data_IF_559262789286
#
_entry.id   IF_559262789286
#
_cell.length_a   1.000
_cell.length_b   1.000
_cell.length_c   1.000
_cell.angle_alpha   90.00
_cell.angle_beta   90.00
_cell.angle_gamma   90.00
#
_symmetry.space_group_name_H-M   'P 1'
#
loop_
_entity.id
_entity.type
_entity.pdbx_description
1 polymer ?
#
# COMPACT_ATOMS: atom_id res chain seq x y z
N UNK A 1 24.22 16.26 54.87
CA UNK A 1 22.95 15.24 54.72
C UNK A 1 21.91 16.22 54.54
N UNK A 2 21.06 15.74 53.41
CA UNK A 2 20.23 16.14 52.72
C UNK A 2 19.09 17.45 53.32
N UNK A 3 18.76 17.77 51.40
CA UNK A 3 18.60 18.72 51.55
C UNK A 3 16.85 19.19 51.23
N UNK A 4 16.24 20.45 50.89
CA UNK A 4 14.90 20.78 50.95
C UNK A 4 14.52 20.36 49.45
N UNK A 5 13.44 20.11 49.26
CA UNK A 5 12.67 20.07 48.04
C UNK A 5 12.12 21.42 47.65
N UNK A 6 11.64 21.27 46.41
CA UNK A 6 10.96 22.45 46.06
C UNK A 6 10.64 22.25 44.48
N UNK A 7 8.90 21.34 44.68
CA UNK A 7 9.22 21.32 43.12
C UNK A 7 7.96 22.30 42.57
N UNK A 8 8.83 23.05 41.24
CA UNK A 8 8.39 23.86 40.30
C UNK A 8 7.64 23.23 39.34
N UNK A 9 6.18 23.20 39.63
CA UNK A 9 5.28 22.64 38.57
C UNK A 9 5.08 23.37 37.78
N UNK A 10 5.50 23.21 36.30
CA UNK A 10 5.60 23.97 34.57
C UNK A 10 4.40 23.84 34.35
N UNK A 11 3.19 24.16 33.98
CA UNK A 11 2.32 23.86 33.84
C UNK A 11 2.52 23.48 31.98
N UNK A 12 2.32 21.88 31.59
CA UNK A 12 2.70 21.78 30.31
C UNK A 12 1.79 22.54 29.55
N UNK A 13 -0.04 23.56 29.70
CA UNK A 13 -0.61 23.87 28.83
C UNK A 13 0.06 24.92 28.06
N UNK A 14 1.23 25.94 28.01
CA UNK A 14 1.47 26.97 27.44
C UNK A 14 2.15 26.85 26.72
N UNK A 15 2.62 25.90 26.10
CA UNK A 15 3.52 25.77 25.11
C UNK A 15 2.67 25.20 23.64
N UNK A 16 1.60 24.74 23.94
CA UNK A 16 0.33 24.71 23.05
C UNK A 16 0.06 25.78 21.78
N UNK A 17 0.18 26.79 22.02
CA UNK A 17 -0.47 27.90 22.15
C UNK A 17 0.03 28.91 20.61
N UNK A 18 1.52 28.57 20.67
CA UNK A 18 2.79 29.17 20.00
C UNK A 18 2.74 29.04 18.37
N UNK A 19 1.80 28.47 17.89
CA UNK A 19 2.13 28.66 16.62
C UNK A 19 0.95 28.71 15.73
N UNK A 20 0.65 30.41 15.85
CA UNK A 20 -0.23 30.86 14.72
C UNK A 20 0.31 30.09 12.78
N UNK A 21 -1.26 29.21 13.41
CA UNK A 21 -1.06 28.92 11.72
C UNK A 21 -1.65 30.37 10.55
N UNK A 22 -0.68 30.16 10.14
CA UNK A 22 -0.28 30.75 8.70
C UNK A 22 -1.07 30.12 8.05
N UNK A 23 -2.57 30.79 7.10
CA UNK A 23 -3.35 30.23 6.10
C UNK A 23 -2.84 29.53 5.55
N UNK A 24 -1.53 29.71 4.45
CA UNK A 24 -0.89 29.52 3.51
C UNK A 24 0.23 28.62 3.55
N UNK A 25 -0.02 27.09 2.88
CA UNK A 25 1.35 26.41 2.53
C UNK A 25 2.45 26.15 2.96
N UNK A 26 3.43 25.33 3.00
CA UNK A 26 4.19 24.71 1.98
C UNK A 26 4.32 23.17 2.38
N UNK A 27 4.37 22.18 1.58
CA UNK A 27 4.81 21.03 1.43
C UNK A 27 6.53 21.04 1.79
N UNK A 28 6.72 19.71 2.19
CA UNK A 28 8.28 19.24 2.20
C UNK A 28 8.84 17.93 1.49
N UNK A 29 9.32 17.35 0.54
CA UNK A 29 9.92 16.09 -0.07
C UNK A 29 11.08 16.28 0.55
N UNK A 30 11.56 14.92 0.81
CA UNK A 30 12.68 14.87 1.33
C UNK A 30 13.65 13.76 0.38
N UNK A 31 14.20 14.26 -0.67
CA UNK A 31 14.90 13.28 -1.65
C UNK A 31 16.28 13.01 -1.01
N UNK A 32 16.65 11.56 -1.50
CA UNK A 32 17.86 10.89 -1.20
C UNK A 32 18.97 10.84 -2.02
N UNK A 33 18.61 11.59 -3.29
CA UNK A 33 19.50 11.02 -4.25
C UNK A 33 20.79 12.43 -4.47
N UNK A 34 21.77 12.65 -4.51
CA UNK A 34 22.99 13.60 -4.53
C UNK A 34 22.45 14.21 -5.95
N UNK A 35 21.32 14.37 -6.62
CA UNK A 35 21.15 14.94 -7.89
C UNK A 35 20.02 15.02 -8.62
N UNK A 36 18.65 14.97 -7.82
CA UNK A 36 17.41 14.75 -7.87
C UNK A 36 16.66 16.36 -7.64
N UNK A 37 16.71 17.30 -8.76
CA UNK A 37 16.09 18.51 -8.66
C UNK A 37 13.82 17.92 -9.14
N UNK A 38 13.41 18.29 -8.41
CA UNK A 38 11.62 18.03 -8.36
C UNK A 38 11.55 19.76 -8.58
N UNK A 39 10.58 19.82 -9.47
CA UNK A 39 10.45 20.91 -9.92
C UNK A 39 9.31 21.59 -9.34
N UNK A 40 8.36 21.26 -8.73
CA UNK A 40 7.92 22.31 -7.80
C UNK A 40 6.24 21.69 -8.42
N UNK A 41 5.54 21.72 -8.74
CA UNK A 41 4.31 21.42 -9.66
C UNK A 41 3.30 20.18 -9.27
N UNK A 42 2.29 20.88 -7.80
CA UNK A 42 1.17 19.80 -7.80
C UNK A 42 0.19 19.49 -8.62
N UNK A 43 -0.57 18.24 -8.90
CA UNK A 43 -0.94 18.67 -10.02
C UNK A 43 -2.31 17.79 -9.34
N UNK A 44 -3.26 18.93 -9.47
CA UNK A 44 -4.91 18.62 -8.90
C UNK A 44 -5.31 17.08 -9.05
N UNK A 45 -5.79 16.89 -7.69
CA UNK A 45 -5.90 15.34 -7.73
C UNK A 45 -7.54 15.38 -7.31
N UNK A 46 -8.99 15.78 -8.38
CA UNK A 46 -10.19 15.15 -7.93
C UNK A 46 -10.85 15.48 -6.29
N UNK A 47 -11.02 16.50 -6.06
CA UNK A 47 -12.17 17.09 -5.76
C UNK A 47 -12.18 16.51 -4.42
N UNK A 48 -11.09 15.78 -3.96
CA UNK A 48 -11.74 15.59 -2.45
C UNK A 48 -10.07 16.00 -1.48
N UNK A 49 -10.58 16.59 -0.23
CA UNK A 49 -8.88 17.44 0.50
C UNK A 49 -8.55 16.25 1.15
N UNK A 50 -7.90 15.16 0.46
CA UNK A 50 -6.23 14.85 1.40
C UNK A 50 -5.14 15.62 1.25
N UNK A 51 -4.61 15.44 2.50
CA UNK A 51 -3.11 16.08 2.86
C UNK A 51 -2.02 14.35 2.25
N UNK A 52 -1.37 14.18 1.41
CA UNK A 52 -0.46 13.37 1.84
C UNK A 52 1.33 13.79 2.60
N UNK A 53 1.33 12.44 3.50
CA UNK A 53 2.27 12.82 4.28
C UNK A 53 3.38 11.97 4.16
N UNK A 54 4.54 12.55 3.67
CA UNK A 54 6.03 11.19 3.02
C UNK A 54 6.70 11.31 4.60
N UNK A 55 7.03 10.06 4.57
CA UNK A 55 8.01 10.06 6.39
C UNK A 55 9.02 10.93 6.80
N UNK A 56 8.66 12.36 7.67
CA UNK A 56 9.59 13.20 7.98
C UNK A 56 10.83 12.77 8.28
N UNK A 57 11.77 13.98 8.24
CA UNK A 57 13.00 13.71 9.04
C UNK A 57 13.63 14.04 10.06
N UNK A 58 13.91 13.71 11.21
CA UNK A 58 14.02 14.35 12.44
C UNK A 58 15.30 14.30 12.93
N UNK A 59 15.72 15.05 13.77
CA UNK A 59 17.14 15.27 14.37
C UNK A 59 17.85 14.32 15.05
N UNK A 60 16.60 13.23 16.08
CA UNK A 60 16.94 12.22 16.32
C UNK A 60 15.50 11.26 16.72
N UNK A 61 15.92 9.78 17.04
CA UNK A 61 15.14 8.55 16.93
C UNK A 61 14.00 9.33 18.08
N UNK A 62 14.39 9.92 19.22
CA UNK A 62 13.47 9.92 20.21
C UNK A 62 12.81 11.18 20.00
N UNK A 63 12.75 12.17 19.13
CA UNK A 63 12.17 12.69 18.54
C UNK A 63 11.03 12.48 17.70
N UNK A 64 12.36 11.72 16.82
CA UNK A 64 10.81 11.30 15.99
C UNK A 64 9.80 9.99 16.29
N UNK A 65 10.53 9.66 17.53
CA UNK A 65 9.37 8.21 18.64
C UNK A 65 8.28 9.46 19.13
N UNK A 66 8.44 10.74 19.80
CA UNK A 66 8.30 11.42 20.29
C UNK A 66 6.49 12.06 19.59
N UNK A 67 7.29 12.83 18.09
CA UNK A 67 6.56 13.00 17.12
C UNK A 67 5.50 12.00 17.02
N UNK A 68 5.58 10.98 16.48
CA UNK A 68 5.03 9.86 15.95
C UNK A 68 4.07 9.23 16.62
N UNK A 69 4.85 9.01 17.88
CA UNK A 69 3.35 8.69 19.20
C UNK A 69 2.52 9.47 19.69
N UNK A 70 3.03 10.66 19.62
CA UNK A 70 1.92 11.80 19.97
C UNK A 70 0.99 11.65 18.65
N UNK A 71 1.57 11.74 17.19
CA UNK A 71 0.67 11.84 16.28
C UNK A 71 -0.14 10.67 16.16
N UNK A 72 0.17 9.52 16.20
CA UNK A 72 -0.53 8.02 16.17
C UNK A 72 -2.00 8.07 16.67
N UNK A 73 -1.13 8.76 18.24
CA UNK A 73 -2.29 8.52 19.46
C UNK A 73 -3.49 9.73 19.32
N UNK A 74 -3.61 10.67 18.32
CA UNK A 74 -4.51 11.15 17.37
C UNK A 74 -5.25 10.50 16.12
N UNK A 75 -4.02 9.51 15.45
CA UNK A 75 -4.81 8.86 14.23
C UNK A 75 -5.14 6.90 14.45
N UNK A 76 -6.43 6.91 14.24
CA UNK A 76 -7.00 5.49 14.33
C UNK A 76 -6.98 5.11 13.28
N UNK A 77 -7.58 4.00 12.89
CA UNK A 77 -8.22 3.70 11.26
C UNK A 77 -9.03 4.05 11.38
N UNK A 78 -9.86 4.48 10.20
CA UNK A 78 -11.19 3.95 9.69
C UNK A 78 -12.16 3.86 10.29
N UNK A 79 -12.90 2.47 10.53
CA UNK A 79 -13.67 2.31 11.53
C UNK A 79 -13.76 2.71 13.03
N UNK A 80 -12.13 2.42 13.60
CA UNK A 80 -12.12 2.81 14.88
C UNK A 80 -13.14 3.85 15.80
N UNK A 81 -13.22 4.94 14.83
CA UNK A 81 -14.00 6.22 15.49
C UNK A 81 -15.65 5.64 16.24
N UNK A 82 -16.72 4.82 15.55
CA UNK A 82 -17.72 4.43 16.32
C UNK A 82 -17.51 3.46 16.82
N UNK A 83 -16.62 3.06 17.39
CA UNK A 83 -16.34 1.79 18.50
C UNK A 83 -15.63 2.67 19.64
N UNK A 84 -15.09 4.04 18.87
CA UNK A 84 -14.43 4.51 20.40
C UNK A 84 -15.30 5.35 20.72
N UNK A 85 -16.16 5.86 20.08
CA UNK A 85 -17.48 7.04 20.98
C UNK A 85 -17.43 5.94 22.09
N UNK A 86 -18.10 4.86 22.08
CA UNK A 86 -18.74 3.81 23.00
C UNK A 86 -17.67 3.50 24.16
N UNK A 87 -17.06 3.06 23.37
CA UNK A 87 -15.11 2.83 24.33
C UNK A 87 -14.91 3.75 25.30
N UNK A 88 -14.50 5.16 24.54
CA UNK A 88 -13.94 6.47 25.25
C UNK A 88 -14.78 7.12 26.52
N UNK A 89 -15.79 5.94 27.32
CA UNK A 89 -16.45 6.28 28.75
C UNK A 89 -15.58 5.39 29.86
N UNK A 90 -15.17 4.26 28.80
CA UNK A 90 -14.65 3.03 29.77
C UNK A 90 -12.55 3.23 30.32
N UNK A 91 -11.59 3.41 29.91
CA UNK A 91 -10.89 3.16 30.01
C UNK A 91 -9.63 4.01 29.31
N UNK A 92 -8.84 4.65 30.36
CA UNK A 92 -7.45 5.22 29.93
C UNK A 92 -6.40 4.22 29.24
N UNK A 93 -5.22 4.68 27.90
CA UNK A 93 -4.37 4.24 27.51
C UNK A 93 -4.71 2.81 26.50
N UNK A 94 -5.80 2.80 25.45
CA UNK A 94 -5.73 2.32 24.26
C UNK A 94 -4.68 2.54 23.27
N UNK A 95 -3.80 2.10 23.25
CA UNK A 95 -3.18 2.11 21.70
C UNK A 95 -3.67 0.70 20.95
N UNK A 96 -4.41 1.25 19.74
CA UNK A 96 -4.87 0.93 18.85
C UNK A 96 -4.51 -0.29 17.86
N UNK A 97 -4.62 -1.21 17.54
CA UNK A 97 -3.82 -1.81 15.97
C UNK A 97 -3.48 -0.80 15.04
N UNK A 98 -4.28 0.07 15.08
CA UNK A 98 -3.89 1.27 13.95
C UNK A 98 -2.41 1.61 14.56
N UNK A 99 -2.46 2.18 16.05
CA UNK A 99 -1.39 3.08 16.08
C UNK A 99 -0.26 1.74 16.42
N UNK A 100 -0.26 1.11 16.38
CA UNK A 100 0.68 0.08 17.01
C UNK A 100 1.72 -0.31 15.57
N UNK A 101 0.74 -1.07 14.41
CA UNK A 101 1.42 -1.15 13.33
C UNK A 101 2.03 0.61 12.79
N UNK A 102 1.50 1.35 12.69
CA UNK A 102 1.74 2.50 12.11
C UNK A 102 3.32 2.67 12.75
N UNK A 103 3.43 2.83 13.95
CA UNK A 103 4.28 3.17 14.68
C UNK A 103 5.42 2.02 14.53
N UNK A 104 5.49 0.93 14.74
CA UNK A 104 6.06 -0.55 13.78
C UNK A 104 7.15 -0.08 12.55
N UNK A 105 5.44 0.16 11.71
CA UNK A 105 6.39 0.60 10.00
C UNK A 105 7.12 1.78 9.99
N UNK A 106 7.12 2.42 11.09
CA UNK A 106 7.74 4.19 11.39
C UNK A 106 9.11 4.00 11.90
N UNK A 107 9.17 2.83 12.81
CA UNK A 107 10.22 3.13 13.44
C UNK A 107 11.35 2.13 12.45
N UNK A 108 10.87 1.99 11.45
CA UNK A 108 12.06 0.71 10.85
C UNK A 108 12.48 2.24 9.89
N UNK A 109 11.79 3.05 9.52
CA UNK A 109 12.43 4.23 8.42
C UNK A 109 13.59 4.93 9.28
N UNK A 110 13.74 4.57 10.22
CA UNK A 110 14.90 4.89 10.87
C UNK A 110 15.86 3.95 11.51
N UNK A 111 15.56 2.36 11.64
CA UNK A 111 16.26 1.81 12.27
C UNK A 111 17.21 0.98 10.80
N UNK A 112 16.58 1.07 9.46
CA UNK A 112 16.85 0.40 8.65
C UNK A 112 17.01 1.07 7.35
N UNK A 113 18.11 1.02 6.47
CA UNK A 113 18.74 1.96 5.84
C UNK A 113 17.62 1.57 4.69
N UNK A 114 17.49 2.37 3.51
CA UNK A 114 16.53 2.33 1.88
C UNK A 114 15.17 1.62 2.81
N UNK A 115 14.70 1.97 3.55
CA UNK A 115 13.49 1.11 4.13
C UNK A 115 12.84 2.55 3.68
N UNK A 116 11.26 2.78 3.13
CA UNK A 116 10.45 3.64 2.47
C UNK A 116 9.21 3.48 2.97
N UNK A 117 8.74 3.99 3.36
CA UNK A 117 6.60 4.04 3.83
C UNK A 117 6.21 5.86 3.20
N UNK A 118 4.89 5.57 3.02
CA UNK A 118 4.07 6.45 2.75
C UNK A 118 2.98 6.33 3.03
N UNK A 119 2.33 7.53 4.03
CA UNK A 119 1.08 7.34 4.21
C UNK A 119 -0.19 8.13 3.86
N UNK A 120 -0.97 8.30 3.90
CA UNK A 120 -2.58 9.40 3.85
C UNK A 120 -3.52 9.18 4.97
N UNK A 121 -3.82 10.42 5.32
CA UNK A 121 -4.65 10.66 6.62
C UNK A 121 -6.40 10.71 6.17
N UNK A 122 -7.15 10.53 6.55
CA UNK A 122 -9.02 11.21 6.59
C UNK A 122 -9.09 12.28 7.59
N UNK A 123 -9.00 13.45 6.51
CA UNK A 123 -9.67 14.51 8.25
C UNK A 123 -8.08 15.27 8.71
N UNK A 124 -7.21 15.04 8.30
CA UNK A 124 -5.54 15.03 8.86
C UNK A 124 -5.56 14.14 10.29
N UNK A 125 -6.42 13.34 10.71
CA UNK A 125 -6.64 13.04 12.34
C UNK A 125 -6.67 11.22 12.08
N UNK A 126 -6.86 10.63 10.83
CA UNK A 126 -6.72 9.21 10.83
C UNK A 126 -6.50 8.27 9.88
N UNK A 127 -5.69 7.42 10.02
CA UNK A 127 -4.90 6.98 8.94
C UNK A 127 -5.96 6.05 7.80
N UNK A 128 -5.55 6.79 6.73
CA UNK A 128 -6.37 6.22 5.34
C UNK A 128 -5.64 4.96 5.01
N UNK A 129 -4.46 5.19 4.47
CA UNK A 129 -3.64 4.41 4.01
C UNK A 129 -2.15 4.50 3.77
N UNK A 130 -1.23 3.16 4.13
CA UNK A 130 0.03 2.91 4.48
C UNK A 130 0.65 1.96 3.08
N UNK A 131 1.94 2.80 2.59
CA UNK A 131 2.72 1.86 1.65
C UNK A 131 3.92 1.17 2.45
N UNK A 132 4.79 0.33 2.60
CA UNK A 132 6.34 0.16 2.83
C UNK A 132 6.50 -0.61 2.15
N UNK A 133 7.98 -0.67 1.91
CA UNK A 133 8.93 -1.48 1.37
C UNK A 133 10.72 -1.40 2.32
N UNK A 134 10.99 -2.65 2.11
CA UNK A 134 12.52 -3.02 3.67
C UNK A 134 13.30 -2.37 1.79
N UNK A 135 14.48 -2.42 1.91
CA UNK A 135 15.71 -2.20 1.53
C UNK A 135 15.89 -3.97 0.35
N UNK A 136 15.31 -5.12 0.74
CA UNK A 136 15.35 -6.28 0.30
C UNK A 136 14.42 -6.32 -1.06
N UNK A 137 13.13 -5.71 -0.63
CA UNK A 137 11.92 -5.26 -1.86
C UNK A 137 12.16 -4.62 -2.77
N UNK A 138 13.25 -3.48 -2.26
CA UNK A 138 13.97 -2.30 -3.61
C UNK A 138 14.87 -3.38 -4.14
N UNK A 139 15.85 -4.20 -3.59
CA UNK A 139 16.69 -4.92 -4.28
C UNK A 139 16.26 -5.77 -5.33
N UNK A 140 15.21 -6.10 -4.52
CA UNK A 140 14.64 -7.55 -5.81
C UNK A 140 13.69 -6.58 -6.72
N UNK A 141 13.04 -5.44 -6.53
CA UNK A 141 12.08 -4.91 -7.83
C UNK A 141 13.21 -4.73 -8.90
N UNK A 142 14.60 -3.88 -8.50
CA UNK A 142 15.53 -3.70 -9.30
C UNK A 142 16.53 -4.87 -9.85
N UNK A 143 16.29 -5.89 -9.91
CA UNK A 143 16.86 -7.00 -10.26
C UNK A 143 15.78 -7.55 -11.25
N UNK A 144 14.51 -7.76 -10.87
CA UNK A 144 13.48 -8.34 -11.35
C UNK A 144 11.89 -7.62 -11.94
N UNK A 145 12.23 -6.56 -12.35
CA UNK A 145 11.26 -5.63 -12.58
C UNK A 145 10.31 -5.66 -13.67
N UNK A 146 10.52 -7.02 -14.31
CA UNK A 146 9.94 -6.90 -15.83
C UNK A 146 8.57 -7.33 -15.39
N UNK A 147 8.21 -7.94 -14.79
CA UNK A 147 7.02 -8.46 -14.34
C UNK A 147 6.61 -8.32 -12.97
N UNK A 148 5.10 -7.27 -12.69
CA UNK A 148 4.74 -6.84 -11.31
C UNK A 148 2.95 -7.72 -11.46
N UNK A 149 3.12 -7.97 -10.52
CA UNK A 149 1.86 -9.03 -9.90
C UNK A 149 1.11 -8.42 -8.77
N UNK A 150 0.08 -7.48 -9.05
CA UNK A 150 -0.36 -6.27 -8.44
C UNK A 150 -1.75 -7.01 -7.94
N UNK A 151 -1.89 -7.30 -6.44
CA UNK A 151 -3.38 -7.90 -6.47
C UNK A 151 -3.62 -7.28 -5.21
N UNK A 152 -4.87 -6.66 -4.64
CA UNK A 152 -5.45 -7.06 -2.98
C UNK A 152 -6.05 -7.78 -2.35
N UNK A 153 -5.97 -8.51 -1.83
CA UNK A 153 -6.74 -9.63 -0.80
C UNK A 153 -7.88 -8.76 -0.25
N UNK A 154 -8.65 -9.23 -0.43
CA UNK A 154 -10.08 -8.66 0.18
C UNK A 154 -10.61 -8.62 1.75
N UNK A 155 -10.73 -7.76 2.21
CA UNK A 155 -11.15 -6.95 3.22
C UNK A 155 -11.34 -8.11 4.43
N UNK A 156 -11.05 -9.00 4.46
CA UNK A 156 -11.49 -10.20 5.37
C UNK A 156 -10.93 -9.68 7.09
N UNK A 157 -10.29 -8.69 7.20
CA UNK A 157 -9.84 -8.57 8.43
C UNK A 157 -10.75 -7.66 9.64
N UNK A 158 -10.49 -7.69 10.68
CA UNK A 158 -11.88 -7.23 11.31
C UNK A 158 -11.91 -5.26 10.91
N UNK A 159 -10.71 -4.72 10.35
CA UNK A 159 -10.67 -3.75 10.20
C UNK A 159 -11.59 -3.21 8.81
N UNK A 160 -11.74 -4.62 7.62
CA UNK A 160 -11.96 -4.30 6.53
C UNK A 160 -11.66 -3.35 5.79
N UNK A 161 -9.77 -3.57 5.76
CA UNK A 161 -8.49 -2.65 5.22
C UNK A 161 -8.38 -3.51 4.25
N UNK A 162 -8.12 -3.33 2.75
CA UNK A 162 -7.35 -4.19 1.80
C UNK A 162 -5.91 -3.76 1.74
N UNK A 163 -5.40 -5.56 2.12
CA UNK A 163 -3.93 -5.63 1.47
C UNK A 163 -3.60 -5.82 0.48
N UNK A 164 -2.76 -5.16 -0.27
CA UNK A 164 -2.37 -4.97 -1.41
C UNK A 164 -0.63 -5.49 -1.35
N UNK A 165 -0.19 -6.31 -2.50
CA UNK A 165 0.82 -6.70 -2.34
C UNK A 165 1.66 -6.58 -3.75
N UNK A 166 2.48 -5.94 -4.16
CA UNK A 166 3.14 -5.86 -5.55
C UNK A 166 4.29 -7.14 -5.22
N UNK A 167 4.08 -7.97 -6.19
CA UNK A 167 5.08 -8.89 -6.04
C UNK A 167 5.46 -9.38 -7.74
N UNK A 168 6.79 -10.15 -7.61
CA UNK A 168 6.90 -10.35 -8.70
C UNK A 168 7.81 -11.87 -8.97
N UNK A 169 8.52 -12.03 -9.91
CA UNK A 169 9.38 -13.54 -9.33
C UNK A 169 10.55 -13.48 -10.11
N UNK A 170 11.76 -13.71 -9.56
CA UNK A 170 13.39 -14.20 -9.63
C UNK A 170 13.03 -15.33 -10.95
N UNK A 171 14.74 -15.52 -11.29
CA UNK A 171 15.33 -16.18 -12.40
C UNK A 171 14.91 -18.14 -11.57
N UNK A 172 14.84 -17.72 -10.69
CA UNK A 172 14.55 -19.37 -9.83
C UNK A 172 12.95 -19.48 -9.63
N UNK A 173 12.09 -18.85 -10.32
CA UNK A 173 10.42 -18.84 -10.09
C UNK A 173 9.98 -18.76 -8.71
N UNK A 174 10.76 -17.97 -7.66
CA UNK A 174 10.40 -18.00 -6.49
C UNK A 174 9.88 -16.35 -6.44
N UNK A 175 8.78 -16.24 -5.35
CA UNK A 175 8.05 -14.98 -5.37
C UNK A 175 9.27 -14.06 -4.34
N UNK A 176 9.19 -12.29 -5.56
CA UNK A 176 9.47 -11.76 -4.85
C UNK A 176 8.77 -10.64 -4.18
N UNK A 177 8.83 -9.70 -3.23
CA UNK A 177 8.00 -8.63 -2.40
C UNK A 177 8.34 -7.57 -2.98
N UNK A 178 7.55 -6.86 -4.02
CA UNK A 178 8.66 -5.29 -4.17
C UNK A 178 7.64 -4.19 -2.60
N UNK A 179 6.81 -4.62 -2.29
CA UNK A 179 6.16 -4.00 -1.37
C UNK A 179 5.06 -4.39 -0.96
N UNK A 180 4.48 -3.45 -0.15
CA UNK A 180 2.92 -3.74 0.86
C UNK A 180 2.31 -2.64 1.04
N UNK A 181 1.11 -2.41 0.89
CA UNK A 181 -0.14 -1.48 1.28
C UNK A 181 -1.05 -2.21 1.65
N UNK A 182 -1.94 -1.02 2.59
CA UNK A 182 -2.91 -1.14 3.61
C UNK A 182 -3.48 0.25 2.81
N UNK A 183 -4.67 -0.66 2.29
CA UNK A 183 -5.71 0.56 1.72
C UNK A 183 -7.06 0.46 2.40
N UNK A 184 -7.37 1.51 3.01
CA UNK A 184 -8.77 1.74 3.60
C UNK A 184 -9.91 1.73 2.51
N UNK A 185 -9.90 2.29 1.36
CA UNK A 185 -10.78 1.60 -0.10
C UNK A 185 -10.47 1.39 -1.33
N UNK A 186 -10.98 0.58 -2.15
CA UNK A 186 -10.60 -0.24 -3.36
C UNK A 186 -11.07 0.54 -4.51
N UNK A 187 -10.72 1.77 -4.42
CA UNK A 187 -10.95 2.92 -5.85
C UNK A 187 -9.95 3.37 -6.23
N UNK A 188 -10.17 4.09 -7.87
CA UNK A 188 -9.58 4.27 -8.44
C UNK A 188 -7.88 5.47 -8.02
N UNK A 189 -8.47 6.09 -7.09
CA UNK A 189 -7.79 7.02 -7.01
C UNK A 189 -6.78 6.83 -5.63
N UNK A 190 -7.23 5.70 -5.12
CA UNK A 190 -6.35 4.89 -3.88
C UNK A 190 -5.36 4.01 -4.69
N UNK A 191 -5.76 3.13 -6.20
CA UNK A 191 -5.11 2.72 -6.80
C UNK A 191 -3.79 3.43 -7.53
N UNK A 192 -4.51 4.38 -7.88
CA UNK A 192 -3.28 5.58 -8.72
C UNK A 192 -2.41 5.80 -7.21
N UNK A 193 -2.58 6.45 -6.00
CA UNK A 193 -1.73 6.83 -5.01
C UNK A 193 -1.22 5.59 -4.98
N UNK A 194 -1.02 4.37 -4.81
CA UNK A 194 -0.19 3.41 -4.15
C UNK A 194 0.42 2.87 -5.37
N UNK A 195 0.77 2.88 -6.81
CA UNK A 195 1.17 3.12 -8.34
C UNK A 195 2.23 3.95 -8.02
N UNK A 196 1.70 4.78 -8.10
CA UNK A 196 2.91 6.59 -7.84
C UNK A 196 3.58 5.84 -6.41
N UNK A 197 2.81 5.70 -5.46
CA UNK A 197 4.14 5.75 -4.63
C UNK A 197 4.75 4.48 -4.67
N UNK A 198 4.45 3.38 -5.04
CA UNK A 198 5.42 1.96 -5.54
C UNK A 198 6.32 2.94 -6.58
N UNK A 199 6.15 3.45 -7.30
CA UNK A 199 7.14 4.00 -8.34
C UNK A 199 8.64 5.14 -8.26
N UNK A 200 8.10 5.94 -7.04
CA UNK A 200 8.23 6.96 -6.52
C UNK A 200 9.35 6.14 -5.36
N UNK A 201 9.22 5.25 -5.01
CA UNK A 201 9.76 4.47 -4.14
C UNK A 201 10.91 3.44 -4.76
N UNK A 202 10.72 3.28 -5.84
CA UNK A 202 11.68 2.59 -6.89
C UNK A 202 12.28 2.81 -7.71
N UNK A 203 12.17 4.40 -8.12
CA UNK A 203 13.06 4.96 -9.27
C UNK A 203 12.32 5.37 -10.31
N UNK A 204 10.87 5.35 -10.38
CA UNK A 204 10.21 5.23 -11.39
C UNK A 204 10.77 4.05 -13.09
N UNK A 205 11.17 3.03 -12.45
CA UNK A 205 11.37 1.79 -13.35
C UNK A 205 10.14 1.21 -13.49
N UNK A 206 9.34 1.60 -14.81
CA UNK A 206 8.15 0.50 -14.79
C UNK A 206 8.63 -0.75 -15.18
N UNK A 207 7.42 -1.80 -14.92
CA UNK A 207 7.40 -3.16 -15.64
C UNK A 207 6.87 -3.16 -17.09
N UNK A 208 7.59 -4.34 -17.24
CA UNK A 208 7.01 -4.64 -18.61
C UNK A 208 5.35 -5.15 -19.20
N UNK A 209 5.37 -6.08 -17.90
CA UNK A 209 3.91 -7.03 -17.87
C UNK A 209 3.46 -6.24 -16.15
N UNK A 210 2.02 -6.39 -16.04
CA UNK A 210 1.57 -6.19 -15.28
C UNK A 210 0.21 -7.48 -15.25
N UNK A 211 0.44 -8.28 -13.69
CA UNK A 211 -0.51 -9.03 -13.66
C UNK A 211 -1.98 -8.76 -12.83
N UNK A 212 -3.02 -8.57 -12.68
CA UNK A 212 -3.85 -8.43 -12.14
C UNK A 212 -4.88 -9.14 -11.71
N UNK A 213 -6.17 -8.90 -10.88
CA UNK A 213 -7.67 -9.81 -11.24
C UNK A 213 -8.14 -8.60 -12.55
N UNK A 214 -9.30 -9.29 -12.03
CA UNK A 214 -10.27 -8.19 -12.98
C UNK A 214 -11.10 -7.66 -12.54
N UNK A 215 -10.24 -6.33 -11.55
CA UNK A 215 -11.33 -5.43 -10.87
C UNK A 215 -10.62 -3.89 -11.53
N UNK A 216 -11.52 -3.62 -11.96
CA UNK A 216 -12.14 -2.58 -12.66
C UNK A 216 -11.00 -1.42 -12.61
N UNK A 217 -11.64 -1.11 -10.96
CA UNK A 217 -10.46 0.45 -10.86
C UNK A 217 -9.27 -0.20 -10.72
N UNK A 218 -8.69 -1.38 -10.36
CA UNK A 218 -6.96 -1.56 -10.32
C UNK A 218 -6.75 -0.87 -11.99
N UNK A 219 -7.76 -2.07 -12.88
CA UNK A 219 -7.62 -1.47 -14.77
C UNK A 219 -7.23 0.02 -14.81
N UNK A 220 -8.05 0.75 -14.74
CA UNK A 220 -8.08 2.57 -14.52
C UNK A 220 -7.05 2.81 -14.29
N UNK A 221 -6.46 2.20 -13.03
CA UNK A 221 -5.40 3.22 -12.20
C UNK A 221 -3.98 2.55 -12.98
N UNK A 222 -3.71 1.19 -13.75
CA UNK A 222 -2.99 0.98 -14.27
C UNK A 222 -2.61 1.37 -15.89
N UNK A 223 -3.85 1.55 -16.32
CA UNK A 223 -4.10 2.40 -17.81
C UNK A 223 -3.47 3.66 -17.59
N UNK A 224 -3.51 4.47 -16.25
CA UNK A 224 -3.27 5.89 -15.82
C UNK A 224 -1.86 5.97 -16.17
N UNK A 225 -1.09 4.99 -14.92
CA UNK A 225 0.05 5.01 -14.68
C UNK A 225 0.92 3.94 -15.03
N UNK A 226 0.92 2.85 -15.94
CA UNK A 226 1.56 2.00 -16.65
C UNK A 226 1.05 1.87 -18.44
N UNK A 227 1.25 3.75 -19.33
CA UNK A 227 0.20 2.91 -20.69
C UNK A 227 1.14 2.31 -21.53
N UNK A 228 1.94 1.91 -21.16
CA UNK A 228 3.03 1.39 -22.13
C UNK A 228 2.83 0.05 -21.49
N UNK A 229 3.28 -0.49 -20.33
CA UNK A 229 2.84 -1.57 -19.65
C UNK A 229 1.92 -2.77 -20.35
N UNK A 230 2.18 -3.99 -20.66
CA UNK A 230 1.02 -5.19 -20.89
C UNK A 230 0.14 -5.48 -19.77
N UNK A 231 -0.66 -4.91 -19.49
CA UNK A 231 -2.00 -5.56 -18.67
C UNK A 231 -2.64 -6.58 -19.20
N UNK A 232 -2.04 -7.92 -18.06
CA UNK A 232 -3.34 -9.39 -18.23
C UNK A 232 -3.79 -9.66 -17.06
N UNK A 233 -4.33 -10.66 -17.01
CA UNK A 233 -5.06 -11.11 -15.89
C UNK A 233 -4.18 -12.40 -15.81
N UNK A 234 -4.28 -12.22 -14.15
CA UNK A 234 -3.40 -13.42 -13.59
C UNK A 234 -4.09 -14.38 -13.82
N UNK A 235 -2.98 -15.48 -13.97
CA UNK A 235 -3.40 -17.06 -14.31
C UNK A 235 -4.14 -17.99 -13.15
N UNK A 236 -3.54 -17.63 -12.20
CA UNK A 236 -4.08 -17.68 -10.74
C UNK A 236 -5.30 -17.78 -10.52
N UNK A 237 -5.84 -15.80 -10.56
CA UNK A 237 -7.53 -15.61 -10.36
C UNK A 237 -8.22 -16.61 -11.47
N UNK A 238 -8.46 -16.86 -12.56
CA UNK A 238 -8.21 -17.42 -13.78
C UNK A 238 -8.79 -18.97 -12.90
N UNK A 239 -7.84 -19.42 -12.92
CA UNK A 239 -8.00 -20.77 -12.20
C UNK A 239 -8.48 -21.11 -11.08
N UNK A 240 -8.54 -20.10 -10.26
CA UNK A 240 -9.32 -20.24 -9.04
C UNK A 240 -10.84 -20.00 -9.18
N UNK A 241 -11.47 -19.12 -10.24
CA UNK A 241 -12.66 -18.52 -10.58
C UNK A 241 -13.03 -19.76 -11.16
N UNK A 242 -12.34 -20.66 -12.16
CA UNK A 242 -12.65 -21.69 -12.84
C UNK A 242 -13.22 -22.99 -11.54
N UNK A 243 -12.25 -23.30 -10.35
CA UNK A 243 -12.69 -23.92 -9.13
C UNK A 243 -13.88 -23.99 -8.74
N UNK A 244 -14.63 -22.18 -9.02
CA UNK A 244 -15.44 -22.49 -7.60
C UNK A 244 -16.63 -22.10 -9.29
N UNK A 245 -16.78 -22.03 -10.29
CA UNK A 245 -17.71 -21.94 -11.05
C UNK A 245 -18.18 -23.04 -11.81
N UNK A 246 -17.11 -23.81 -12.18
CA UNK A 246 -17.35 -25.32 -13.04
C UNK A 246 -17.16 -26.28 -11.78
N UNK A 247 -18.28 -27.06 -11.74
CA UNK A 247 -18.82 -27.42 -10.31
C UNK A 247 -19.04 -28.94 -11.58
N UNK A 248 -18.41 -29.27 -12.57
CA UNK A 248 -18.67 -30.55 -13.47
C UNK A 248 -17.32 -31.45 -12.91
N UNK A 249 -17.15 -32.59 -12.51
CA UNK A 249 -15.80 -33.31 -12.35
C UNK A 249 -15.28 -34.09 -14.18
N UNK A 250 -13.96 -33.89 -13.65
CA UNK A 250 -13.21 -33.96 -14.88
C UNK A 250 -12.89 -33.01 -16.01
N UNK A 251 -13.97 -31.62 -16.14
CA UNK A 251 -13.56 -30.71 -16.89
C UNK A 251 -12.21 -29.34 -15.96
N UNK A 252 -12.22 -29.57 -14.85
CA UNK A 252 -10.90 -28.92 -14.25
C UNK A 252 -9.50 -28.99 -14.70
N UNK A 253 -9.08 -30.33 -15.00
CA UNK A 253 -7.80 -30.30 -15.09
C UNK A 253 -7.50 -30.13 -17.01
N UNK A 254 -8.25 -30.15 -17.78
CA UNK A 254 -7.96 -29.56 -19.75
C UNK A 254 -7.93 -27.66 -18.97
N UNK A 255 -8.69 -27.71 -18.59
CA UNK A 255 -8.68 -26.34 -18.51
C UNK A 255 -7.74 -25.29 -17.80
N UNK A 256 -7.13 -26.02 -16.64
CA UNK A 256 -5.52 -25.71 -16.14
C UNK A 256 -4.42 -26.53 -16.77
N UNK A 257 -4.75 -27.54 -17.86
CA UNK A 257 -3.57 -27.83 -18.77
C UNK A 257 -3.33 -26.72 -19.74
N UNK A 258 -4.47 -26.02 -20.35
CA UNK A 258 -4.69 -24.84 -21.46
C UNK A 258 -3.99 -23.63 -20.72
N UNK A 259 -4.50 -23.12 -19.78
CA UNK A 259 -3.82 -21.94 -18.86
C UNK A 259 -2.59 -21.76 -19.00
N UNK A 260 -1.76 -23.14 -18.68
CA UNK A 260 -0.16 -22.84 -17.87
C UNK A 260 0.66 -23.62 -18.74
N UNK A 261 -0.41 -23.97 -20.04
CA UNK A 261 0.80 -24.88 -20.86
C UNK A 261 1.32 -23.52 -22.15
N UNK A 262 2.98 -23.89 -22.44
CA UNK A 262 3.25 -22.79 -23.38
C UNK A 262 2.61 -23.03 -24.87
N UNK A 263 2.07 -22.56 -24.98
CA UNK A 263 0.95 -22.57 -26.74
C UNK A 263 1.05 -21.20 -27.47
N UNK A 264 1.40 -21.27 -28.68
CA UNK A 264 0.64 -19.92 -29.57
C UNK A 264 -0.74 -19.92 -30.00
N UNK A 265 -0.95 -18.58 -30.00
CA UNK A 265 -2.46 -18.67 -30.15
C UNK A 265 -3.09 -19.65 -30.83
N UNK A 266 -2.73 -20.12 -31.93
CA UNK A 266 -3.10 -20.96 -32.48
C UNK A 266 -3.54 -22.21 -31.81
N UNK A 267 -2.43 -22.86 -31.57
CA UNK A 267 -2.92 -24.06 -30.74
C UNK A 267 -3.60 -24.01 -29.67
N UNK A 268 -3.66 -22.64 -28.86
CA UNK A 268 -4.21 -22.29 -27.82
C UNK A 268 -6.13 -22.81 -28.17
N UNK A 269 -6.27 -21.68 -29.93
CA UNK A 269 -7.75 -21.79 -29.46
C UNK A 269 -8.03 -23.11 -30.27
N UNK A 270 -7.00 -23.80 -31.06
CA UNK A 270 -7.72 -25.14 -31.60
C UNK A 270 -7.46 -26.44 -30.18
N UNK A 271 -6.64 -25.96 -29.59
CA UNK A 271 -7.35 -27.26 -28.35
C UNK A 271 -8.65 -26.27 -27.07
N UNK A 272 -8.57 -25.01 -27.48
CA UNK A 272 -9.74 -24.50 -26.47
C UNK A 272 -11.20 -24.95 -26.97
N UNK A 273 -11.07 -25.22 -28.30
CA UNK A 273 -12.02 -25.51 -29.11
C UNK A 273 -12.36 -26.99 -28.92
N UNK A 274 -11.85 -28.31 -28.60
CA UNK A 274 -11.43 -29.05 -28.52
C UNK A 274 -12.37 -29.24 -27.19
N UNK A 275 -11.64 -28.83 -26.35
CA UNK A 275 -12.51 -28.51 -24.89
C UNK A 275 -13.50 -28.68 -24.61
N UNK A 276 -13.67 -27.47 -25.25
CA UNK A 276 -15.79 -27.11 -25.45
C UNK A 276 -16.28 -28.25 -25.88
N UNK A 277 -15.85 -28.44 -27.35
CA UNK A 277 -16.48 -29.83 -27.68
C UNK A 277 -16.64 -31.01 -27.24
N UNK A 278 -15.61 -31.33 -26.43
CA UNK A 278 -15.68 -32.50 -25.80
C UNK A 278 -16.41 -32.72 -24.68
N UNK A 279 -16.50 -31.40 -24.04
CA UNK A 279 -17.55 -30.87 -22.82
C UNK A 279 -18.74 -30.68 -22.73
N UNK A 280 -19.13 -30.28 -24.17
CA UNK A 280 -20.75 -29.57 -23.93
C UNK A 280 -20.76 -28.30 -23.63
N UNK A 281 -20.05 -27.40 -23.99
CA UNK A 281 -19.35 -26.15 -23.45
C UNK A 281 -19.65 -24.91 -24.31
N UNK A 282 -20.16 -25.08 -25.64
CA UNK A 282 -20.31 -24.15 -26.93
C UNK A 282 -21.37 -23.37 -26.90
#
# INVERSE_FOLDING_TARGET
>A
MEAPGGESSVNTNDELNKFEVSPNMDSYVVDSGPNSSWDGTLKETCGLRYKDVIAMKFDSVEVAWAFYHSYSRAVGFGKDMYNMIDAKRRDEAFESDSHVAFMYVLSKTYSETNFYCRFSTYEKVRLANIFWRDSHSLFEYQCFEDVLVFNSTYKTNAYAISLVLFVGVNNHRATCVFGVALLSDENVQWYIWVLNTLMESVGHKHPIYILTDRDEAMRQAIDEIFPNSWHKICGWHVAKNESTHLHTEGKKSPFRSLLFKQLTEDEFKELWNKMLEQHGLE
#
